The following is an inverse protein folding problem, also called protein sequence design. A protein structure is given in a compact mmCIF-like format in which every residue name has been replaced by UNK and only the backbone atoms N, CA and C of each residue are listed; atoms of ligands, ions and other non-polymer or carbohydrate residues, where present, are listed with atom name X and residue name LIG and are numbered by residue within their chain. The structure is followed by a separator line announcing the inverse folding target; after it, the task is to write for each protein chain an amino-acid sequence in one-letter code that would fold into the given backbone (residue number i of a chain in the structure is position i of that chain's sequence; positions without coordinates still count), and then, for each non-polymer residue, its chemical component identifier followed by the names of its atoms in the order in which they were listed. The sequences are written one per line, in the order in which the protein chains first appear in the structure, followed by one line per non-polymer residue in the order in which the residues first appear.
data_IF_244597117120
#
_entry.id   IF_244597117120
#
_cell.length_a   1.000
_cell.length_b   1.000
_cell.length_c   1.000
_cell.angle_alpha   90.00
_cell.angle_beta   90.00
_cell.angle_gamma   90.00
#
_symmetry.space_group_name_H-M   'P 1'
#
loop_
_entity.id
_entity.type
_entity.pdbx_description
1 polymer ?
#
# COMPACT_ATOMS: atom_id res chain seq x y z
N UNK A 1 -12.69 -8.41 -7.89
CA UNK A 1 -12.40 -7.83 -6.40
C UNK A 1 -11.97 -6.36 -6.39
N UNK A 2 -12.33 -5.93 -5.15
CA UNK A 2 -12.52 -4.37 -4.57
C UNK A 2 -10.42 -4.03 -3.66
N UNK A 3 -10.25 -3.56 -4.32
CA UNK A 3 -9.38 -2.85 -3.74
C UNK A 3 -9.45 -2.71 -2.43
N UNK A 4 -9.14 -2.55 -1.25
CA UNK A 4 -9.23 -1.78 -0.07
C UNK A 4 -8.11 -0.86 0.21
N UNK A 5 -6.74 -0.98 0.50
CA UNK A 5 -5.91 -0.11 0.33
C UNK A 5 -4.72 -0.90 -0.55
N UNK A 6 -3.79 0.27 -0.46
CA UNK A 6 -2.54 -0.03 -1.34
C UNK A 6 -1.36 0.27 -0.40
N UNK A 7 -0.31 -0.38 -0.70
CA UNK A 7 1.03 -0.27 -0.11
C UNK A 7 1.72 0.78 -1.56
N UNK A 8 2.29 1.93 -1.16
CA UNK A 8 3.09 2.19 -2.36
C UNK A 8 4.31 2.65 -1.90
N UNK A 9 5.52 2.17 -2.48
CA UNK A 9 6.45 2.31 -2.75
C UNK A 9 7.68 2.75 -4.03
N UNK A 10 7.89 4.03 -2.76
CA UNK A 10 8.33 4.88 -4.37
C UNK A 10 10.11 4.87 -4.31
N UNK A 11 10.62 4.47 -5.15
CA UNK A 11 11.78 3.74 -5.85
C UNK A 11 12.65 5.01 -6.61
N UNK A 12 11.74 6.09 -6.99
CA UNK A 12 12.56 7.84 -7.25
C UNK A 12 11.74 8.60 -6.94
N UNK A 13 12.56 9.62 -6.40
CA UNK A 13 11.89 10.61 -6.30
C UNK A 13 10.89 11.48 -7.08
N UNK A 14 10.16 11.82 -6.96
CA UNK A 14 8.96 13.11 -7.37
C UNK A 14 8.10 13.66 -6.83
N UNK A 15 7.64 14.85 -7.47
CA UNK A 15 6.70 16.02 -7.09
C UNK A 15 5.47 15.44 -7.53
N UNK A 16 4.01 15.37 -6.49
CA UNK A 16 2.88 15.12 -7.30
C UNK A 16 1.87 16.08 -6.56
N UNK A 17 0.78 16.44 -7.08
CA UNK A 17 -0.26 17.18 -6.48
C UNK A 17 -1.20 16.19 -6.39
N UNK A 18 -1.36 15.68 -5.23
CA UNK A 18 -2.68 14.68 -4.56
C UNK A 18 -3.38 15.31 -3.84
N UNK A 19 -4.99 15.59 -4.23
CA UNK A 19 -5.58 16.07 -3.39
C UNK A 19 -5.81 17.68 -3.18
N UNK A 20 -5.34 18.19 -4.06
CA UNK A 20 -5.15 19.66 -4.75
C UNK A 20 -3.85 19.87 -3.61
N UNK A 21 -3.09 19.29 -3.32
CA UNK A 21 -1.65 19.79 -2.29
C UNK A 21 -0.82 19.09 -3.10
N UNK A 22 0.52 19.60 -3.12
CA UNK A 22 1.63 19.54 -3.46
C UNK A 22 2.53 18.56 -2.38
N UNK A 23 3.20 17.30 -3.00
CA UNK A 23 4.09 16.29 -1.97
C UNK A 23 5.08 16.14 -3.03
N UNK A 24 6.24 16.87 -2.15
CA UNK A 24 7.54 15.77 -2.72
C UNK A 24 7.81 14.24 -2.08
N UNK A 25 8.21 13.54 -2.63
CA UNK A 25 8.46 12.21 -1.87
C UNK A 25 9.73 11.82 -2.19
N UNK A 26 10.62 11.34 -1.77
CA UNK A 26 11.10 11.05 -1.63
C UNK A 26 11.76 9.42 -2.03
N UNK A 27 13.09 8.75 -2.50
CA UNK A 27 13.32 7.44 -2.57
C UNK A 27 13.30 6.63 -1.62
N UNK A 28 12.52 5.45 -1.13
CA UNK A 28 12.81 4.69 -0.27
C UNK A 28 11.19 4.85 1.28
N UNK A 29 10.64 5.65 0.20
CA UNK A 29 9.27 6.36 1.22
C UNK A 29 8.24 5.07 0.94
N UNK A 30 7.60 4.85 2.11
CA UNK A 30 6.44 4.00 1.49
C UNK A 30 5.37 4.82 2.12
N UNK A 31 3.82 4.53 1.49
CA UNK A 31 2.62 5.23 1.68
C UNK A 31 1.58 4.13 1.88
N UNK A 32 1.15 3.91 3.03
CA UNK A 32 -0.23 3.42 3.24
C UNK A 32 -1.23 3.95 2.44
N UNK A 33 -2.28 4.08 1.27
CA UNK A 33 -2.75 4.72 0.64
C UNK A 33 -4.67 3.65 0.96
N UNK A 34 -5.41 4.99 0.64
CA UNK A 34 -6.72 4.39 0.84
C UNK A 34 -7.20 4.63 -0.83
N UNK A 35 -8.23 2.66 -0.75
CA UNK A 35 -8.49 2.93 -2.12
C UNK A 35 -8.94 4.03 -3.39
N UNK A 36 -9.71 4.88 -1.97
CA UNK A 36 -10.27 6.03 -2.78
C UNK A 36 -9.30 7.20 -3.34
N UNK A 37 -7.83 7.11 -2.29
CA UNK A 37 -7.11 8.80 -2.66
C UNK A 37 -5.94 8.02 -3.59
N UNK A 38 -5.96 6.38 -4.26
CA UNK A 38 -5.04 5.11 -4.89
C UNK A 38 -5.21 6.13 -6.09
N UNK A 39 -5.99 6.67 -7.08
CA UNK A 39 -6.30 6.85 -8.20
C UNK A 39 -5.65 8.04 -8.32
N UNK A 40 -5.48 9.03 -7.60
CA UNK A 40 -4.39 10.00 -7.82
C UNK A 40 -3.06 9.81 -8.31
N UNK A 41 -2.88 9.15 -7.61
CA UNK A 41 -1.43 8.39 -7.60
C UNK A 41 -0.99 7.62 -9.07
N UNK A 42 -2.52 7.26 -10.14
CA UNK A 42 -2.07 6.50 -10.83
C UNK A 42 -1.19 7.73 -12.14
N UNK A 43 -1.18 8.55 -12.17
CA UNK A 43 -0.48 9.26 -13.23
C UNK A 43 1.19 9.25 -12.99
N UNK A 44 1.15 8.70 -11.78
CA UNK A 44 3.19 8.86 -11.43
C UNK A 44 3.83 7.25 -11.51
N UNK A 45 2.94 6.50 -11.73
CA UNK A 45 3.01 4.97 -11.75
C UNK A 45 4.36 4.59 -11.65
N UNK A 46 4.98 5.39 -12.61
CA UNK A 46 6.85 4.96 -12.98
C UNK A 46 7.73 4.83 -11.78
N UNK A 47 7.28 5.92 -10.93
CA UNK A 47 8.02 6.38 -9.82
C UNK A 47 8.00 5.42 -7.94
N UNK A 48 6.81 4.35 -8.54
CA UNK A 48 6.38 3.67 -7.33
C UNK A 48 6.39 2.18 -7.73
N UNK A 49 6.17 1.04 -7.02
CA UNK A 49 5.47 0.07 -7.07
C UNK A 49 4.24 -0.16 -5.78
N UNK A 50 3.33 -1.01 -6.19
CA UNK A 50 2.04 -1.09 -5.89
C UNK A 50 2.15 -2.27 -5.22
N UNK A 51 1.36 -2.78 -3.75
CA UNK A 51 1.27 -3.88 -3.20
C UNK A 51 -0.23 -3.75 -2.45
N UNK A 52 -1.25 -4.00 -3.89
CA UNK A 52 -2.63 -3.98 -3.82
C UNK A 52 -3.31 -5.17 -2.34
N UNK A 53 -3.96 -4.63 -0.95
CA UNK A 53 -4.85 -5.54 -0.41
C UNK A 53 -5.98 -5.36 -0.90
N UNK A 54 -6.53 -6.64 -1.03
CA UNK A 54 -7.90 -6.92 -1.15
C UNK A 54 -8.98 -6.86 0.08
N UNK A 55 -10.33 -7.23 0.16
CA UNK A 55 -10.59 -7.25 0.98
C UNK A 55 -10.66 -8.72 1.91
N UNK A 56 -10.26 -9.80 1.13
CA UNK A 56 -9.89 -11.46 1.56
C UNK A 56 -8.43 -11.11 2.02
N UNK A 57 -7.58 -10.51 1.66
CA UNK A 57 -6.43 -10.62 2.58
C UNK A 57 -6.66 -9.78 3.59
N UNK A 58 -7.25 -8.64 4.28
CA UNK A 58 -7.64 -7.96 5.18
C UNK A 58 -8.01 -8.64 5.76
N UNK A 59 -9.35 -9.34 5.78
CA UNK A 59 -10.01 -10.53 6.24
C UNK A 59 -9.43 -11.48 6.94
N UNK A 60 -8.04 -12.09 6.27
CA UNK A 60 -7.65 -13.15 6.81
C UNK A 60 -6.37 -12.92 7.79
N UNK A 61 -6.07 -11.64 7.91
CA UNK A 61 -5.09 -11.09 8.47
C UNK A 61 -5.46 -10.51 9.57
N UNK A 62 -6.84 -9.87 9.72
CA UNK A 62 -7.78 -9.77 10.94
C UNK A 62 -8.42 -10.66 11.60
N UNK A 63 -8.25 -12.18 10.93
CA UNK A 63 -8.93 -13.42 11.88
C UNK A 63 -7.48 -13.71 12.40
N UNK A 64 -6.82 -13.90 11.79
CA UNK A 64 -5.38 -14.37 12.11
C UNK A 64 -4.62 -13.42 13.80
N UNK A 65 -4.94 -12.50 13.23
CA UNK A 65 -4.28 -11.21 14.70
C UNK A 65 -5.11 -11.23 15.51
N UNK A 66 -7.04 -11.51 15.45
CA UNK A 66 -7.31 -11.40 16.66
C UNK A 66 -7.60 -9.73 17.12
N UNK A 67 -7.36 -8.75 16.11
CA UNK A 67 -7.39 -7.37 16.14
C UNK A 67 -9.01 -7.23 15.76
N UNK A 68 -9.87 -6.37 16.71
CA UNK A 68 -10.94 -5.74 16.45
C UNK A 68 -10.78 -4.65 15.94
N UNK A 69 -11.56 -4.48 14.48
CA UNK A 69 -11.75 -3.08 13.95
C UNK A 69 -12.53 -1.97 14.15
N UNK A 70 -12.02 -1.02 14.56
CA UNK A 70 -12.54 0.02 14.47
C UNK A 70 -13.13 1.07 13.88
N UNK A 71 -14.09 1.26 13.47
CA UNK A 71 -14.61 2.43 12.58
C UNK A 71 -13.76 3.73 12.84
N UNK A 72 -13.30 4.14 12.29
CA UNK A 72 -12.65 5.48 12.32
C UNK A 72 -13.40 6.15 11.67
N UNK A 73 -14.10 7.55 11.99
CA UNK A 73 -14.61 8.33 11.07
C UNK A 73 -14.17 9.61 10.43
N UNK A 74 -13.13 9.27 9.95
CA UNK A 74 -12.06 10.07 9.10
C UNK A 74 -11.66 9.25 8.37
N UNK A 75 -11.37 9.36 7.00
CA UNK A 75 -10.45 8.67 6.18
C UNK A 75 -9.06 9.66 6.32
N UNK A 76 -8.04 8.91 6.83
CA UNK A 76 -6.78 9.24 6.67
C UNK A 76 -6.21 9.21 5.15
N UNK A 77 -5.58 10.39 4.57
CA UNK A 77 -5.16 10.50 3.34
C UNK A 77 -4.51 9.73 3.12
N UNK A 78 -3.61 9.07 3.42
CA UNK A 78 -2.67 8.34 2.97
C UNK A 78 -1.15 8.38 4.70
N UNK A 79 -1.18 6.87 5.16
CA UNK A 79 0.20 7.30 5.96
C UNK A 79 1.28 6.39 5.36
N UNK A 80 2.29 8.08 5.95
CA UNK A 80 3.39 8.15 4.87
C UNK A 80 4.70 7.82 6.06
N UNK A 81 5.28 6.90 5.76
CA UNK A 81 6.59 6.32 6.27
C UNK A 81 7.81 6.46 5.69
N UNK A 82 8.89 7.54 5.74
CA UNK A 82 10.86 7.46 5.41
C UNK A 82 11.48 6.62 5.67
N UNK A 83 12.65 6.15 5.51
CA UNK A 83 13.68 5.43 5.72
C UNK A 83 13.18 3.46 5.98
N UNK A 84 12.30 3.63 4.93
CA UNK A 84 12.38 1.79 5.06
C UNK A 84 13.58 1.59 4.21
N UNK A 85 13.94 0.11 4.50
CA UNK A 85 15.09 -0.35 3.94
C UNK A 85 14.38 -1.23 2.70
N UNK A 86 15.30 -0.72 1.47
CA UNK A 86 14.75 -0.90 0.15
C UNK A 86 14.25 -2.81 -0.07
N UNK A 87 15.76 -3.38 0.58
CA UNK A 87 15.84 -5.01 0.61
C UNK A 87 14.97 -5.75 1.23
N UNK A 88 14.19 -5.17 2.61
CA UNK A 88 13.50 -5.66 3.02
C UNK A 88 11.93 -5.77 2.49
N UNK A 89 12.05 -4.53 2.01
CA UNK A 89 10.44 -4.09 1.42
C UNK A 89 10.19 -4.94 -0.19
N UNK A 90 11.38 -5.24 -0.67
CA UNK A 90 11.74 -6.24 -2.16
C UNK A 90 11.16 -7.29 -1.42
N UNK A 91 12.13 -8.23 -0.40
CA UNK A 91 11.57 -9.47 0.36
C UNK A 91 10.19 -9.54 0.54
N UNK A 92 9.59 -8.29 1.21
CA UNK A 92 7.85 -8.33 1.21
C UNK A 92 7.03 -8.52 0.59
N UNK A 93 7.34 -7.92 -0.71
CA UNK A 93 6.72 -7.69 -1.86
C UNK A 93 6.81 -9.31 -2.56
N UNK A 94 8.09 -10.04 -2.40
CA UNK A 94 8.30 -11.54 -3.07
C UNK A 94 7.59 -12.08 -2.36
N UNK A 95 7.47 -12.12 -1.40
CA UNK A 95 6.45 -13.28 -0.05
C UNK A 95 5.54 -13.03 -0.64
N UNK A 96 5.05 -11.70 -0.82
CA UNK A 96 2.77 -11.46 -0.41
C UNK A 96 2.71 -12.44 -1.97
N UNK A 97 3.50 -11.79 -3.07
CA UNK A 97 3.37 -12.01 -4.31
C UNK A 97 3.53 -14.18 -4.50
N UNK A 98 4.28 -14.43 -3.67
CA UNK A 98 3.99 -15.96 -3.99
C UNK A 98 3.47 -16.89 -3.00
N UNK A 99 3.02 -16.11 -2.06
CA UNK A 99 1.42 -16.74 -1.57
C UNK A 99 0.43 -16.85 -2.15
N UNK A 100 -0.18 -15.49 -2.61
CA UNK A 100 -1.17 -15.61 -3.52
C UNK A 100 -1.06 -16.75 -5.06
N UNK A 101 0.01 -16.41 -5.05
CA UNK A 101 0.31 -18.05 -6.33
C UNK A 101 0.33 -19.17 -5.73
N UNK A 102 0.80 -19.18 -4.43
CA UNK A 102 0.64 -21.14 -3.79
C UNK A 102 -0.43 -21.23 -3.39
N UNK A 103 -1.64 -20.09 -3.35
CA UNK A 103 -2.79 -20.57 -2.75
C UNK A 103 -3.65 -21.05 -4.27
N UNK A 104 -3.34 -22.68 -4.77
CA UNK A 104 -4.26 -23.62 -5.48
C UNK A 104 -3.55 -25.01 -4.93
N UNK A 105 -4.83 -25.46 -3.61
CA UNK A 105 -4.40 -26.50 -2.71
C UNK A 105 -4.24 -25.66 -1.62
N UNK A 106 -5.13 -25.53 -0.68
CA UNK A 106 -5.91 -26.46 0.31
C UNK A 106 -6.87 -26.50 0.82
#
# INVERSE_FOLDING_TARGET
MSLVCSVIFIHHAFNANILDKDYAFSDGEILMVDNAVRTHFEPYERHFKEIGFNENTIKKYLQCTNIQTVTVPVPAKFLRASNVPTGLLNEMIAYLNSEERNHHNF
#
